data_IF_257845232192
#
_entry.id   IF_257845232192
#
_cell.length_a   1.000
_cell.length_b   1.000
_cell.length_c   1.000
_cell.angle_alpha   90.00
_cell.angle_beta   90.00
_cell.angle_gamma   90.00
#
_symmetry.space_group_name_H-M   'P 1'
#
loop_
_entity.id
_entity.type
_entity.pdbx_description
1 polymer ?
#
# COMPACT_ATOMS: atom_id res chain seq x y z
N UNK A 1 -6.71 -9.74 -16.83
CA UNK A 1 -6.48 -8.27 -16.92
C UNK A 1 -8.40 -7.42 -16.72
N UNK A 2 -9.16 -8.54 -16.44
CA UNK A 2 -10.38 -8.05 -16.55
C UNK A 2 -10.67 -6.85 -15.53
N UNK A 3 -10.21 -6.61 -14.52
CA UNK A 3 -10.04 -5.80 -12.88
C UNK A 3 -9.47 -4.75 -14.04
N UNK A 4 -8.67 -4.10 -14.92
CA UNK A 4 -7.77 -2.93 -14.92
C UNK A 4 -8.52 -2.75 -16.19
N UNK A 5 -9.44 -2.90 -17.38
CA UNK A 5 -10.41 -2.60 -18.23
C UNK A 5 -11.60 -2.59 -17.65
N UNK A 6 -12.11 -3.39 -16.54
CA UNK A 6 -13.51 -2.92 -15.62
C UNK A 6 -13.39 -1.65 -15.02
N UNK A 7 -12.05 -1.29 -14.36
CA UNK A 7 -11.95 0.03 -13.54
C UNK A 7 -11.65 1.41 -14.41
N UNK A 8 -11.58 1.14 -15.97
CA UNK A 8 -11.22 2.34 -16.72
C UNK A 8 -12.91 2.76 -17.38
N UNK A 9 -13.46 1.36 -17.72
CA UNK A 9 -14.97 1.34 -18.19
C UNK A 9 -15.56 2.74 -16.87
N UNK A 10 -15.57 2.03 -15.41
CA UNK A 10 -15.74 3.05 -14.70
C UNK A 10 -15.62 4.16 -14.37
N UNK A 11 -13.92 4.69 -14.51
CA UNK A 11 -13.53 5.71 -13.56
C UNK A 11 -13.13 6.70 -15.38
N UNK A 12 -12.71 6.32 -16.54
CA UNK A 12 -12.41 6.79 -17.53
C UNK A 12 -10.76 6.83 -17.30
N UNK A 13 -10.29 7.59 -16.32
CA UNK A 13 -9.11 7.29 -15.85
C UNK A 13 -8.47 7.34 -14.57
N UNK A 14 -6.88 7.31 -14.40
CA UNK A 14 -6.63 7.03 -13.58
C UNK A 14 -6.79 8.58 -12.28
N UNK A 15 -6.78 9.74 -12.96
CA UNK A 15 -6.73 10.78 -12.12
C UNK A 15 -8.62 11.20 -11.97
N UNK A 16 -8.92 11.35 -12.69
CA UNK A 16 -10.72 10.84 -12.07
C UNK A 16 -11.03 9.82 -11.02
N UNK A 17 -10.54 8.64 -11.26
CA UNK A 17 -10.58 7.67 -9.59
C UNK A 17 -10.17 8.83 -8.34
N UNK A 18 -8.86 9.26 -8.72
CA UNK A 18 -8.30 10.21 -7.48
C UNK A 18 -8.95 11.04 -7.27
N UNK A 19 -9.56 12.00 -8.03
CA UNK A 19 -10.63 13.14 -7.71
C UNK A 19 -12.22 12.03 -7.17
N UNK A 20 -12.48 10.99 -7.56
CA UNK A 20 -13.96 10.09 -6.48
C UNK A 20 -13.42 10.07 -5.40
N UNK A 21 -12.08 9.55 -5.07
CA UNK A 21 -11.64 9.46 -3.70
C UNK A 21 -12.07 10.87 -2.59
N UNK A 22 -12.11 11.75 -3.38
CA UNK A 22 -12.07 13.27 -2.72
C UNK A 22 -10.73 13.85 -2.53
N UNK A 23 -10.81 14.89 -1.47
CA UNK A 23 -9.48 16.26 -1.91
C UNK A 23 -8.12 15.52 -0.74
N UNK A 24 -7.04 15.53 -1.24
CA UNK A 24 -6.02 15.62 -0.63
C UNK A 24 -6.10 15.96 1.12
N UNK A 25 -5.67 15.23 1.49
CA UNK A 25 -5.42 15.46 3.00
C UNK A 25 -4.31 16.40 3.31
N UNK A 26 -4.29 17.67 4.28
CA UNK A 26 -3.38 18.23 4.83
C UNK A 26 -3.01 17.52 5.73
N UNK A 27 -1.50 17.47 6.09
CA UNK A 27 -0.74 17.10 7.33
C UNK A 27 -1.49 17.02 8.56
N UNK A 28 -2.14 17.72 9.41
CA UNK A 28 -2.76 18.17 10.42
C UNK A 28 -4.36 17.32 9.67
N UNK A 29 -4.60 17.14 9.05
CA UNK A 29 -5.79 16.30 8.78
C UNK A 29 -5.32 14.75 8.87
N UNK A 30 -4.40 14.64 8.10
CA UNK A 30 -3.61 13.17 7.96
C UNK A 30 -3.28 12.74 9.95
N UNK A 31 -2.49 13.23 10.59
CA UNK A 31 -2.44 13.60 11.66
C UNK A 31 -3.74 12.98 12.07
N UNK A 32 -4.76 13.51 12.58
CA UNK A 32 -5.98 13.73 13.26
C UNK A 32 -6.86 12.08 12.65
N UNK A 33 -6.86 11.94 11.34
CA UNK A 33 -7.41 10.26 11.38
C UNK A 33 -6.47 9.27 11.76
N UNK A 34 -5.23 9.58 11.26
CA UNK A 34 -4.22 8.58 12.75
C UNK A 34 -4.69 8.79 13.96
N UNK A 35 -3.89 9.91 14.63
CA UNK A 35 -4.60 9.78 16.01
C UNK A 35 -5.64 9.33 16.36
N UNK A 36 -7.19 9.51 15.71
CA UNK A 36 -8.25 8.94 16.23
C UNK A 36 -8.59 7.44 15.67
N UNK A 37 -7.68 6.95 15.24
CA UNK A 37 -7.67 5.60 14.68
C UNK A 37 -6.72 4.94 15.88
N UNK A 38 -6.05 5.15 16.12
CA UNK A 38 -5.37 4.53 17.12
C UNK A 38 -5.99 4.69 18.56
N UNK A 39 -6.15 5.76 18.95
CA UNK A 39 -7.77 6.17 20.41
C UNK A 39 -8.75 4.88 20.35
N UNK A 40 -9.02 4.97 19.06
CA UNK A 40 -10.68 3.83 18.58
C UNK A 40 -9.74 2.91 19.40
N UNK A 41 -9.11 1.98 18.91
CA UNK A 41 -8.10 0.72 19.04
C UNK A 41 -7.69 0.32 20.47
N UNK A 42 -7.53 1.69 21.03
CA UNK A 42 -6.56 2.02 22.22
C UNK A 42 -4.95 0.94 22.55
N UNK A 43 -4.40 1.81 21.07
CA UNK A 43 -3.23 1.29 20.58
C UNK A 43 -2.48 2.58 20.67
N UNK A 44 -2.33 3.67 21.25
CA UNK A 44 -1.60 4.59 20.74
C UNK A 44 -0.48 5.02 21.39
N UNK A 45 -0.30 4.05 22.74
CA UNK A 45 0.79 3.80 23.33
C UNK A 45 1.83 3.27 22.61
N UNK A 46 1.67 2.34 21.69
CA UNK A 46 2.29 1.62 21.12
C UNK A 46 3.19 2.15 19.65
N UNK A 47 2.06 3.28 19.12
CA UNK A 47 2.35 3.53 18.06
C UNK A 47 2.69 5.13 17.91
N UNK A 48 4.26 5.81 17.22
CA UNK A 48 4.60 7.23 17.41
C UNK A 48 3.85 7.36 15.46
N UNK A 49 3.47 8.77 15.32
CA UNK A 49 3.44 9.07 14.56
C UNK A 49 4.55 10.08 13.85
N UNK A 50 5.68 9.81 13.14
CA UNK A 50 6.25 10.45 11.96
C UNK A 50 6.53 11.01 10.62
N UNK A 51 6.47 12.15 10.66
CA UNK A 51 6.25 12.85 9.14
C UNK A 51 7.61 12.98 8.53
N UNK A 52 7.77 12.77 7.30
CA UNK A 52 9.20 12.74 6.85
C UNK A 52 9.50 13.27 5.02
N UNK A 53 10.05 14.51 4.62
CA UNK A 53 9.97 14.43 2.90
C UNK A 53 11.21 13.66 2.66
N UNK A 54 11.68 12.96 3.56
CA UNK A 54 12.86 11.84 2.40
C UNK A 54 12.31 10.55 2.69
N UNK A 55 11.26 10.03 1.96
CA UNK A 55 10.59 9.13 2.23
C UNK A 55 10.14 8.31 0.58
N UNK A 56 10.46 7.23 0.35
CA UNK A 56 10.02 6.41 -1.20
C UNK A 56 8.55 5.88 -1.20
N UNK A 57 8.00 5.56 0.30
CA UNK A 57 6.63 4.81 0.05
C UNK A 57 5.83 6.25 0.69
N UNK A 58 4.69 6.26 0.26
CA UNK A 58 3.95 7.32 1.23
C UNK A 58 3.87 7.21 2.68
N UNK A 59 3.51 5.43 3.50
CA UNK A 59 3.79 5.33 4.48
C UNK A 59 4.35 4.07 4.74
N UNK A 60 4.86 4.06 5.85
CA UNK A 60 5.68 2.33 6.21
C UNK A 60 5.30 2.54 7.94
N UNK A 61 5.17 1.21 8.46
CA UNK A 61 5.13 1.08 10.11
C UNK A 61 6.39 0.31 9.96
N UNK A 62 7.59 1.14 10.84
CA UNK A 62 8.86 0.58 11.37
C UNK A 62 8.15 0.03 12.88
N UNK A 63 9.10 -0.99 13.35
CA UNK A 63 8.84 -2.46 14.72
C UNK A 63 10.31 -2.14 15.15
N UNK A 64 9.85 -1.33 16.49
CA UNK A 64 11.93 -1.37 17.27
C UNK A 64 11.55 -2.56 18.06
N UNK A 65 12.54 -3.34 17.94
CA UNK A 65 12.41 -4.87 18.70
C UNK A 65 12.99 -4.70 20.01
N UNK A 66 13.20 -3.46 20.36
CA UNK A 66 13.88 -3.02 21.44
C UNK A 66 13.02 -2.36 22.35
N UNK A 67 12.47 -0.89 22.18
CA UNK A 67 11.18 -0.79 22.50
C UNK A 67 9.91 -1.69 22.93
N UNK A 68 10.12 -2.62 21.68
CA UNK A 68 8.59 -3.20 21.21
C UNK A 68 7.57 -2.32 21.08
N UNK A 69 7.64 -0.78 20.47
CA UNK A 69 7.01 0.50 20.27
C UNK A 69 7.09 0.17 18.48
N UNK A 70 5.85 0.46 17.62
CA UNK A 70 5.97 0.95 16.11
C UNK A 70 6.06 2.75 16.08
N UNK A 71 6.77 2.52 14.51
CA UNK A 71 6.64 4.03 14.19
C UNK A 71 6.04 3.76 13.37
N UNK A 72 4.84 4.57 12.92
CA UNK A 72 4.38 4.67 10.99
C UNK A 72 4.75 6.19 10.86
N UNK A 73 6.03 5.76 9.86
CA UNK A 73 6.25 7.20 8.72
C UNK A 73 5.49 7.64 7.80
N UNK A 74 4.85 8.79 7.58
CA UNK A 74 4.35 9.40 6.32
C UNK A 74 4.86 10.59 5.83
N UNK A 75 4.74 10.02 4.30
CA UNK A 75 6.09 11.06 3.23
C UNK A 75 5.23 12.32 3.28
N UNK A 76 6.14 13.32 3.67
CA UNK A 76 5.61 14.85 3.30
C UNK A 76 6.42 15.06 1.34
N UNK A 77 5.25 15.94 0.87
CA UNK A 77 3.76 16.60 1.06
C UNK A 77 3.08 14.86 1.27
N UNK A 78 1.61 15.31 2.11
CA UNK A 78 0.92 14.08 2.23
C UNK A 78 0.44 13.82 0.69
N UNK A 79 0.50 12.30 0.75
CA UNK A 79 -0.09 11.98 -0.74
C UNK A 79 -1.62 11.43 -0.69
N UNK A 80 -2.27 11.11 0.68
CA UNK A 80 -3.34 10.90 1.10
C UNK A 80 -4.34 11.52 0.55
N UNK A 81 -6.20 10.59 0.69
CA UNK A 81 -7.28 11.42 0.34
C UNK A 81 -8.01 10.66 1.24
N UNK A 82 -9.07 11.80 1.47
CA UNK A 82 -10.30 11.37 2.07
C UNK A 82 -10.37 10.10 2.32
N UNK A 83 -11.16 9.22 1.15
CA UNK A 83 -12.15 8.18 0.75
C UNK A 83 -10.72 6.93 0.87
N UNK A 84 -9.45 7.53 1.16
CA UNK A 84 -8.84 6.36 0.95
C UNK A 84 -7.55 6.25 2.52
N UNK A 85 -8.03 7.27 2.84
CA UNK A 85 -7.19 6.91 4.31
C UNK A 85 -7.59 5.69 5.46
N UNK A 86 -8.53 5.92 5.24
CA UNK A 86 -9.16 4.97 6.73
C UNK A 86 -8.47 3.50 6.04
N UNK A 87 -8.61 3.21 4.57
CA UNK A 87 -8.64 1.87 4.38
C UNK A 87 -6.81 1.77 4.06
N UNK A 88 -5.98 2.78 4.10
CA UNK A 88 -4.39 2.71 4.26
C UNK A 88 -4.36 2.47 5.86
N UNK A 89 -5.52 2.63 7.07
CA UNK A 89 -5.15 2.59 8.42
C UNK A 89 -5.59 0.84 8.91
N UNK A 90 -6.66 0.72 8.17
CA UNK A 90 -7.44 -0.85 8.19
C UNK A 90 -6.01 -1.70 7.12
N UNK A 91 -5.59 -1.56 6.57
CA UNK A 91 -3.98 -2.04 6.15
C UNK A 91 -2.52 -2.06 6.71
N UNK A 92 -2.40 -0.79 7.30
CA UNK A 92 -1.39 -0.85 8.05
C UNK A 92 -1.39 -1.30 9.65
N UNK A 93 -2.14 -0.43 9.97
CA UNK A 93 -2.59 -0.54 11.49
C UNK A 93 -3.53 -2.00 11.63
N UNK A 94 -4.82 -1.96 10.98
CA UNK A 94 -6.13 -2.85 11.59
C UNK A 94 -5.56 -4.05 10.57
N UNK A 95 -4.40 -4.62 10.17
CA UNK A 95 -4.45 -6.07 9.26
C UNK A 95 -2.65 -6.40 10.42
N UNK A 96 -1.65 -4.96 9.92
CA UNK A 96 -0.17 -5.42 9.90
C UNK A 96 0.31 -5.34 11.21
N UNK A 97 0.07 -4.05 11.95
CA UNK A 97 0.09 -3.77 13.60
C UNK A 97 -0.33 -4.76 14.45
N UNK A 98 -1.75 -5.56 14.36
CA UNK A 98 -2.80 -5.71 15.27
C UNK A 98 -2.49 -7.19 15.45
N UNK A 99 -2.06 -7.97 14.15
CA UNK A 99 -2.20 -9.29 13.84
C UNK A 99 -0.73 -9.34 14.58
N UNK A 100 0.71 -8.73 14.49
CA UNK A 100 1.64 -8.62 15.13
C UNK A 100 1.80 -8.62 16.39
N UNK A 101 0.96 -7.81 16.60
CA UNK A 101 0.80 -7.39 18.20
C UNK A 101 0.33 -8.59 18.95
N UNK A 102 -0.92 -8.73 18.65
CA UNK A 102 -1.75 -10.02 18.97
C UNK A 102 -0.74 -11.47 19.10
N UNK A 103 0.15 -11.41 18.20
CA UNK A 103 1.06 -12.49 17.73
C UNK A 103 1.83 -12.36 19.17
N UNK A 104 1.91 -11.40 20.18
CA UNK A 104 2.67 -11.86 21.15
C UNK A 104 2.01 -12.46 22.65
N UNK A 105 0.80 -12.48 22.50
CA UNK A 105 -0.08 -13.48 22.81
C UNK A 105 -0.09 -14.84 23.20
N UNK A 106 0.54 -15.19 21.82
CA UNK A 106 0.17 -16.44 21.58
C UNK A 106 0.90 -17.74 21.86
N UNK A 107 0.59 -18.92 22.16
CA UNK A 107 1.57 -19.84 22.45
C UNK A 107 2.69 -19.73 21.94
N UNK A 108 2.95 -19.89 20.46
CA UNK A 108 3.61 -20.10 19.31
C UNK A 108 4.57 -18.79 19.58
N UNK A 109 4.43 -17.96 20.34
CA UNK A 109 5.31 -16.48 20.09
C UNK A 109 6.78 -16.70 20.53
N UNK A 110 7.98 -16.22 19.34
CA UNK A 110 9.03 -16.60 19.30
C UNK A 110 9.34 -18.26 19.08
N UNK A 111 8.21 -18.98 19.09
CA UNK A 111 8.75 -20.58 19.37
C UNK A 111 7.52 -20.98 17.97
N UNK A 112 7.77 -20.61 16.69
CA UNK A 112 6.86 -20.82 15.45
C UNK A 112 7.65 -21.90 15.08
N UNK A 113 8.57 -22.09 14.76
CA UNK A 113 9.48 -23.33 14.28
C UNK A 113 8.57 -24.94 15.29
N UNK A 114 8.66 -24.55 16.85
CA UNK A 114 8.10 -25.33 17.64
C UNK A 114 6.79 -25.95 17.38
N UNK A 115 6.06 -25.42 16.70
CA UNK A 115 4.33 -25.47 16.04
C UNK A 115 4.37 -25.51 14.50
N UNK A 116 5.61 -25.82 14.00
CA UNK A 116 5.74 -25.89 12.27
C UNK A 116 4.71 -24.70 11.48
N UNK A 117 5.04 -23.98 12.16
CA UNK A 117 4.33 -22.59 11.93
C UNK A 117 5.20 -21.86 10.64
N UNK A 118 4.40 -21.99 9.63
CA UNK A 118 4.95 -21.23 8.29
C UNK A 118 4.59 -19.82 8.29
N UNK A 119 5.32 -18.87 7.60
CA UNK A 119 5.26 -17.72 7.36
C UNK A 119 3.81 -17.69 6.80
N UNK A 120 3.23 -16.39 6.98
CA UNK A 120 1.80 -15.69 6.76
C UNK A 120 2.07 -14.58 5.81
N UNK A 121 2.92 -14.16 5.63
CA UNK A 121 3.41 -12.61 4.85
C UNK A 121 2.30 -12.60 3.51
N UNK A 122 2.32 -13.48 2.87
CA UNK A 122 1.59 -13.79 1.38
C UNK A 122 -0.10 -14.04 1.89
N UNK A 123 -0.34 -14.56 2.73
CA UNK A 123 -1.60 -14.88 2.82
C UNK A 123 -2.66 -13.15 3.62
N UNK A 124 -1.25 -12.79 4.50
CA UNK A 124 -1.96 -11.27 5.78
C UNK A 124 -1.30 -9.94 4.54
N UNK A 125 -0.77 -10.20 3.73
CA UNK A 125 -1.12 -9.48 2.53
C UNK A 125 -2.15 -9.01 1.63
N UNK A 126 -2.78 -10.35 1.42
CA UNK A 126 -3.58 -10.53 0.72
C UNK A 126 -4.89 -9.95 1.40
N UNK A 127 -4.65 -10.24 2.88
CA UNK A 127 -6.10 -9.92 3.40
C UNK A 127 -5.81 -8.52 3.80
N UNK A 128 -5.01 -7.68 4.04
CA UNK A 128 -4.66 -6.52 4.48
C UNK A 128 -4.95 -5.47 2.95
N UNK A 129 -4.52 -6.84 1.68
CA UNK A 129 -5.30 -5.79 0.40
C UNK A 129 -6.76 -5.73 0.40
N UNK A 130 -7.53 -6.64 0.67
CA UNK A 130 -8.57 -7.01 1.09
C UNK A 130 -9.88 -6.00 2.23
N UNK A 131 -9.02 -5.65 3.39
CA UNK A 131 -8.94 -5.31 4.50
C UNK A 131 -8.83 -3.16 3.91
N UNK A 132 -8.20 -3.29 3.81
CA UNK A 132 -8.40 -1.79 2.91
C UNK A 132 -9.60 -1.29 1.94
N UNK A 133 -10.63 -2.52 1.38
CA UNK A 133 -11.73 -1.95 0.63
C UNK A 133 -13.12 -1.79 1.19
N UNK A 134 -12.92 -2.06 2.24
CA UNK A 134 -14.17 -2.65 3.44
C UNK A 134 -14.56 -1.34 3.77
N UNK A 135 -13.50 -0.26 3.77
CA UNK A 135 -14.56 1.17 4.11
C UNK A 135 -15.30 1.68 2.55
N UNK A 136 -14.90 1.47 0.94
CA UNK A 136 -15.20 1.88 0.28
C UNK A 136 -16.60 0.59 -0.22
N UNK A 137 -16.22 -0.34 0.37
CA UNK A 137 -18.00 -1.20 -0.06
C UNK A 137 -18.79 -0.26 1.22
N UNK A 138 -18.22 0.29 2.09
CA UNK A 138 -19.53 0.76 3.34
C UNK A 138 -19.66 1.90 3.05
N UNK A 139 -19.36 2.52 2.53
CA UNK A 139 -19.47 4.54 1.66
C UNK A 139 -19.96 4.18 0.74
N UNK A 140 -20.00 3.43 0.03
CA UNK A 140 -20.16 3.00 -1.44
C UNK A 140 -19.91 4.51 -2.38
N UNK A 141 -19.14 5.64 -1.71
CA UNK A 141 -18.75 6.10 -2.90
C UNK A 141 -18.03 6.10 -3.89
N UNK A 142 -16.95 5.10 -4.10
CA UNK A 142 -16.07 4.02 -4.56
C UNK A 142 -16.51 3.11 -5.14
N UNK A 143 -16.20 2.37 -6.52
CA UNK A 143 -16.04 1.06 -6.11
C UNK A 143 -15.00 0.32 -5.76
N UNK A 144 -14.92 -0.71 -5.28
CA UNK A 144 -13.68 -1.20 -4.69
C UNK A 144 -13.14 -2.07 -5.53
N UNK A 145 -12.66 -1.46 -6.34
CA UNK A 145 -11.63 -2.38 -7.69
C UNK A 145 -10.21 -2.38 -6.95
N UNK A 146 -9.71 -3.41 -6.68
CA UNK A 146 -8.39 -4.10 -6.18
C UNK A 146 -7.80 -3.14 -7.35
N UNK A 147 -7.88 -2.19 -8.41
CA UNK A 147 -6.80 -1.53 -9.12
C UNK A 147 -5.65 -1.09 -9.28
N UNK A 148 -5.09 -1.13 -7.97
CA UNK A 148 -3.71 -0.94 -7.76
C UNK A 148 -2.72 -2.39 -7.60
N UNK A 149 -3.35 -3.18 -6.70
CA UNK A 149 -2.90 -4.56 -7.02
C UNK A 149 -2.53 -5.06 -8.28
N UNK A 150 -3.84 -4.94 -8.90
CA UNK A 150 -3.64 -5.53 -10.51
C UNK A 150 -2.89 -5.37 -11.19
N UNK A 151 -2.64 -3.87 -10.82
CA UNK A 151 -1.64 -2.80 -11.84
C UNK A 151 -0.58 -3.31 -11.68
N UNK A 152 0.19 -3.60 -10.23
CA UNK A 152 1.46 -4.08 -9.57
C UNK A 152 1.66 -5.20 -9.97
N UNK A 153 0.70 -6.12 -10.11
CA UNK A 153 0.80 -7.72 -10.93
C UNK A 153 1.47 -7.61 -12.45
N UNK A 154 0.35 -6.76 -12.58
CA UNK A 154 0.24 -6.09 -14.44
C UNK A 154 2.09 -5.65 -14.95
N UNK A 155 2.12 -4.64 -14.11
CA UNK A 155 3.89 -3.86 -14.09
C UNK A 155 4.84 -5.27 -13.74
N UNK A 156 4.78 -5.97 -12.86
CA UNK A 156 6.01 -6.90 -12.54
C UNK A 156 6.21 -7.84 -13.82
N UNK A 157 4.72 -8.61 -14.15
CA UNK A 157 5.12 -9.72 -15.24
C UNK A 157 5.38 -8.72 -16.46
N UNK A 158 4.75 -7.65 -17.18
CA UNK A 158 5.16 -6.76 -18.37
C UNK A 158 6.68 -6.33 -17.82
N UNK A 159 7.56 -6.05 -16.67
CA UNK A 159 8.43 -5.65 -16.75
C UNK A 159 9.70 -6.91 -17.04
N UNK A 160 9.34 -8.07 -17.21
CA UNK A 160 9.99 -9.45 -17.67
C UNK A 160 9.96 -9.24 -19.09
N UNK A 161 8.84 -8.46 -19.95
CA UNK A 161 8.99 -8.78 -21.46
C UNK A 161 9.74 -7.52 -21.63
N UNK A 162 9.23 -6.63 -21.03
CA UNK A 162 9.55 -5.21 -21.71
C UNK A 162 11.37 -4.51 -20.95
N UNK A 163 11.77 -3.68 -21.65
CA UNK A 163 12.58 -2.18 -21.27
C UNK A 163 11.90 -1.38 -20.17
N UNK A 164 12.71 -0.45 -19.71
CA UNK A 164 11.89 0.64 -18.53
C UNK A 164 10.83 1.40 -19.34
N UNK A 165 11.69 1.63 -20.55
CA UNK A 165 10.91 3.03 -21.66
C UNK A 165 9.59 2.01 -22.07
N UNK A 166 10.07 1.02 -23.15
CA UNK A 166 8.68 0.30 -23.41
C UNK A 166 7.56 0.22 -21.97
N UNK A 167 7.86 -0.42 -20.82
CA UNK A 167 6.94 -0.53 -19.77
C UNK A 167 6.47 1.19 -19.35
N UNK A 168 7.53 1.87 -19.43
CA UNK A 168 6.71 3.36 -18.98
C UNK A 168 5.81 3.48 -20.00
N UNK A 169 5.62 3.55 -21.02
CA UNK A 169 5.43 3.76 -22.04
C UNK A 169 3.62 2.87 -21.85
N UNK A 170 3.66 1.47 -21.98
CA UNK A 170 2.98 0.89 -22.03
C UNK A 170 2.07 0.81 -21.23
N UNK A 171 1.95 1.32 -19.60
CA UNK A 171 1.13 1.72 -18.42
C UNK A 171 0.40 2.97 -18.64
N UNK A 172 0.37 3.71 -20.11
CA UNK A 172 -0.21 4.78 -20.38
C UNK A 172 -1.67 5.21 -20.65
N UNK A 173 -1.93 3.54 -20.77
CA UNK A 173 -3.14 2.63 -21.14
C UNK A 173 -4.37 2.60 -19.55
N UNK A 174 -3.44 2.83 -18.55
CA UNK A 174 -3.75 2.66 -17.21
C UNK A 174 -3.71 3.93 -16.03
N UNK A 175 -2.37 4.82 -16.75
CA UNK A 175 -1.88 5.08 -15.93
C UNK A 175 -1.64 6.65 -16.57
N UNK A 176 -2.68 7.31 -16.72
CA UNK A 176 -2.46 9.06 -17.00
C UNK A 176 -1.30 9.51 -16.29
N UNK A 177 -1.37 10.01 -15.58
CA UNK A 177 0.04 10.58 -15.06
C UNK A 177 1.17 9.87 -15.04
N UNK A 178 2.41 10.92 -15.70
CA UNK A 178 3.90 10.69 -16.30
C UNK A 178 4.38 10.66 -14.88
N UNK A 179 4.40 10.94 -13.84
CA UNK A 179 5.00 11.02 -12.42
C UNK A 179 4.70 9.57 -11.81
N UNK A 180 3.10 9.38 -11.79
CA UNK A 180 3.26 7.86 -10.89
C UNK A 180 2.93 6.93 -12.21
N UNK A 181 3.57 6.96 -13.70
CA UNK A 181 3.52 5.61 -14.32
C UNK A 181 5.09 5.60 -14.04
N UNK A 182 5.99 6.53 -13.76
CA UNK A 182 7.37 6.26 -13.43
C UNK A 182 7.81 5.72 -12.41
N UNK A 183 6.70 5.81 -11.23
CA UNK A 183 7.00 5.09 -10.24
C UNK A 183 6.63 3.59 -10.51
N UNK A 184 5.42 3.33 -10.64
CA UNK A 184 5.22 1.61 -11.35
C UNK A 184 6.32 1.65 -12.08
N UNK A 185 6.64 1.73 -12.84
CA UNK A 185 7.83 1.10 -13.64
C UNK A 185 9.24 0.72 -13.17
N UNK A 186 9.45 2.12 -11.96
CA UNK A 186 10.60 2.37 -11.08
C UNK A 186 10.59 1.03 -10.10
N UNK A 187 9.47 0.81 -9.43
CA UNK A 187 8.98 0.13 -8.88
C UNK A 187 9.69 -1.60 -8.79
N UNK A 188 9.28 -1.97 -9.92
CA UNK A 188 9.74 -3.33 -10.87
C UNK A 188 10.99 -3.25 -11.47
N UNK A 189 11.96 -1.86 -12.05
CA UNK A 189 13.03 -2.07 -12.78
C UNK A 189 14.02 -1.33 -11.72
N UNK A 190 13.79 -1.13 -10.47
CA UNK A 190 14.77 -0.78 -9.92
C UNK A 190 15.89 -1.73 -9.20
N UNK A 191 17.24 -1.77 -9.68
CA UNK A 191 18.31 -2.28 -9.56
C UNK A 191 19.03 -2.82 -10.46
N UNK A 192 18.16 -2.56 -11.70
CA UNK A 192 19.00 -3.23 -12.62
C UNK A 192 20.07 -2.42 -13.04
N UNK A 193 20.90 -2.71 -13.51
CA UNK A 193 22.62 -2.40 -14.21
C UNK A 193 22.22 -1.67 -15.48
N UNK A 194 21.46 -2.34 -16.66
CA UNK A 194 21.07 -2.11 -17.93
C UNK A 194 19.62 -2.00 -17.83
N UNK A 195 18.88 -0.62 -17.60
CA UNK A 195 17.63 -0.65 -17.95
C UNK A 195 16.43 -0.87 -19.36
N UNK A 196 17.84 -0.61 -20.10
CA UNK A 196 17.20 -1.32 -21.49
C UNK A 196 16.91 -2.97 -21.55
N UNK A 197 17.33 -3.35 -20.84
CA UNK A 197 17.14 -5.24 -20.62
C UNK A 197 15.86 -5.71 -19.85
N UNK A 198 15.42 -6.66 -20.46
CA UNK A 198 14.31 -7.28 -19.77
C UNK A 198 14.43 -7.57 -18.52
N UNK A 199 13.62 -7.81 -17.72
CA UNK A 199 13.59 -8.61 -16.07
C UNK A 199 13.63 -7.34 -15.02
N UNK A 200 13.34 -7.87 -13.57
CA UNK A 200 12.76 -6.83 -13.25
C UNK A 200 12.92 -6.72 -11.45
N UNK A 201 12.67 -6.22 -10.72
CA UNK A 201 12.56 -6.71 -9.10
C UNK A 201 11.75 -7.47 -8.81
N UNK A 202 11.28 -8.39 -8.15
CA UNK A 202 10.18 -8.70 -8.02
C UNK A 202 10.02 -9.11 -5.84
N UNK A 203 10.53 -8.30 -5.31
CA UNK A 203 10.62 -8.58 -4.26
C UNK A 203 9.49 -7.50 -3.78
N UNK A 204 9.32 -6.86 -4.02
CA UNK A 204 8.34 -5.76 -3.54
C UNK A 204 6.33 -6.08 -4.19
N UNK A 205 6.28 -7.63 -4.37
CA UNK A 205 4.51 -7.99 -5.00
C UNK A 205 3.86 -8.08 -3.99
#
# INVERSE_FOLDING_TARGET
>A
MKILDSFLKEYKSESQYLEAEGKKLEQDETYNYITTYLENLGVEEWISINFQKNQVAPTSVTHDPKTGKCKMNIKLPCEYREGRMMGVLDHEIGTHFLRKHNEKQQVWYKRRDKYDMKTCIVTEEGLACTNQMVQTVKDGRCKPFLYRSALNYYAAFMAKEMSFVDLFKDLEKYVDSPQARWKFALRVKRGLTDTSQKGGLYKDQ
#
